data_IF_652017590056
#
_entry.id   IF_652017590056
#
_cell.length_a   1.000
_cell.length_b   1.000
_cell.length_c   1.000
_cell.angle_alpha   90.00
_cell.angle_beta   90.00
_cell.angle_gamma   90.00
#
_symmetry.space_group_name_H-M   'P 1'
#
loop_
_entity.id
_entity.type
_entity.pdbx_description
1 polymer ?
#
# COMPACT_ATOMS: atom_id res chain seq x y z
N UNK A 1 7.52 15.95 -10.67
CA UNK A 1 6.16 16.95 -11.29
C UNK A 1 5.29 17.45 -10.19
N UNK A 2 5.32 18.68 -9.69
CA UNK A 2 3.71 18.90 -8.64
C UNK A 2 2.83 18.67 -9.02
N UNK A 3 2.05 17.96 -9.32
CA UNK A 3 0.55 17.86 -9.64
C UNK A 3 -0.15 19.03 -9.44
N UNK A 4 -0.62 20.16 -10.33
CA UNK A 4 -1.25 21.66 -10.04
C UNK A 4 -2.70 21.14 -9.86
N UNK A 5 -3.07 21.07 -8.74
CA UNK A 5 -4.38 21.03 -8.49
C UNK A 5 -4.81 22.67 -8.69
N UNK A 6 -6.01 22.85 -9.70
CA UNK A 6 -6.44 24.09 -9.57
C UNK A 6 -6.89 24.35 -8.72
N UNK A 7 -7.05 26.12 -8.13
CA UNK A 7 -7.02 26.55 -6.62
C UNK A 7 -8.64 26.38 -6.57
N UNK A 8 -9.78 26.58 -7.12
CA UNK A 8 -10.95 26.36 -7.70
C UNK A 8 -11.26 24.82 -7.19
N UNK A 9 -10.34 24.18 -7.49
CA UNK A 9 -10.58 22.73 -7.07
C UNK A 9 -10.53 22.51 -5.81
N UNK A 10 -9.22 22.99 -5.44
CA UNK A 10 -8.57 22.59 -4.15
C UNK A 10 -9.60 23.15 -2.86
N UNK A 11 -10.33 24.59 -3.14
CA UNK A 11 -11.49 25.50 -2.22
C UNK A 11 -12.35 24.64 -1.93
N UNK A 12 -12.85 24.14 -3.09
CA UNK A 12 -14.11 23.23 -3.76
C UNK A 12 -13.65 22.04 -2.46
N UNK A 13 -12.93 21.35 -2.86
CA UNK A 13 -12.35 20.02 -1.77
C UNK A 13 -12.44 20.22 -0.47
N UNK A 14 -11.34 21.34 -0.20
CA UNK A 14 -11.00 22.14 0.96
C UNK A 14 -12.59 22.51 1.79
N UNK A 15 -13.60 22.24 1.31
CA UNK A 15 -14.55 23.21 2.00
C UNK A 15 -15.82 22.09 1.97
N UNK A 16 -15.65 21.24 1.41
CA UNK A 16 -16.35 19.77 1.35
C UNK A 16 -15.88 18.77 2.27
N UNK A 17 -14.55 18.77 2.64
CA UNK A 17 -13.79 17.86 3.68
C UNK A 17 -14.23 18.37 5.08
N UNK A 18 -14.26 20.03 5.21
CA UNK A 18 -14.57 20.53 6.27
C UNK A 18 -15.98 20.62 6.48
N UNK A 19 -16.82 20.64 5.60
CA UNK A 19 -18.61 19.95 6.13
C UNK A 19 -18.39 18.71 7.05
N UNK A 20 -18.00 18.00 5.90
CA UNK A 20 -17.79 16.76 6.16
C UNK A 20 -17.28 16.21 7.75
N UNK A 21 -16.46 16.92 8.37
CA UNK A 21 -16.22 17.31 9.40
C UNK A 21 -17.10 17.29 10.52
N UNK A 22 -17.64 18.78 10.20
CA UNK A 22 -18.81 18.99 10.72
C UNK A 22 -20.07 18.68 11.00
N UNK A 23 -20.66 17.76 9.79
CA UNK A 23 -21.61 16.57 9.74
C UNK A 23 -21.00 15.42 11.29
N UNK A 24 -19.97 15.26 10.65
CA UNK A 24 -19.64 13.57 11.58
C UNK A 24 -19.43 14.12 13.12
N UNK A 25 -19.11 15.63 13.29
CA UNK A 25 -19.45 15.81 15.12
C UNK A 25 -20.48 16.43 15.20
N UNK A 26 -21.87 16.42 14.34
CA UNK A 26 -22.91 16.97 14.50
C UNK A 26 -22.83 18.90 14.65
N UNK A 27 -22.21 19.23 14.03
CA UNK A 27 -21.62 20.48 14.11
C UNK A 27 -22.84 21.15 13.33
N UNK A 28 -23.03 22.55 13.55
CA UNK A 28 -24.15 23.21 12.88
C UNK A 28 -23.10 24.02 11.51
N UNK A 29 -23.70 23.74 10.07
CA UNK A 29 -22.87 24.23 9.02
C UNK A 29 -21.88 25.51 9.49
N UNK A 30 -20.78 25.21 8.78
CA UNK A 30 -19.85 26.59 9.12
C UNK A 30 -19.57 27.23 10.27
N UNK A 31 -19.55 26.15 11.27
CA UNK A 31 -19.18 26.91 12.37
C UNK A 31 -18.09 26.31 12.90
N UNK A 32 -17.41 25.84 12.45
CA UNK A 32 -16.06 25.28 12.57
C UNK A 32 -14.94 26.44 12.53
N UNK A 33 -14.04 26.83 13.26
CA UNK A 33 -13.56 27.95 13.47
C UNK A 33 -12.08 27.51 11.65
N UNK A 34 -12.00 28.71 10.88
CA UNK A 34 -11.28 29.08 9.60
C UNK A 34 -9.76 27.77 10.27
N UNK A 35 -9.16 26.87 9.58
CA UNK A 35 -7.77 26.54 9.87
C UNK A 35 -6.99 27.67 9.83
N UNK A 36 -5.67 27.71 10.73
CA UNK A 36 -4.73 28.33 10.13
C UNK A 36 -3.54 27.96 8.92
N UNK A 37 -3.88 26.99 9.15
CA UNK A 37 -3.06 26.20 7.81
C UNK A 37 -3.94 25.49 6.69
N UNK A 38 -3.97 25.21 5.04
CA UNK A 38 -4.64 24.17 4.72
C UNK A 38 -3.50 24.00 3.00
N UNK A 39 -3.66 22.76 3.45
CA UNK A 39 -2.79 22.11 2.03
C UNK A 39 -3.61 20.58 1.57
N UNK A 40 -3.98 20.79 0.30
CA UNK A 40 -4.87 19.64 -0.59
C UNK A 40 -3.57 18.91 -1.19
N UNK A 41 -4.05 17.65 -1.31
CA UNK A 41 -2.99 16.75 -2.60
C UNK A 41 -3.64 16.05 -2.81
N UNK A 42 -3.73 15.43 -4.39
CA UNK A 42 -4.04 14.78 -4.95
C UNK A 42 -3.75 13.75 -5.65
N UNK A 43 -3.71 12.53 -5.01
CA UNK A 43 -3.26 11.20 -5.35
C UNK A 43 -4.15 10.48 -6.74
N UNK A 44 -3.31 10.23 -7.58
CA UNK A 44 -3.81 9.60 -8.95
C UNK A 44 -4.34 8.58 -9.20
N UNK A 45 -3.66 7.73 -8.21
CA UNK A 45 -3.73 6.42 -8.33
C UNK A 45 -3.46 5.81 -6.77
N UNK A 46 -4.35 6.37 -6.08
CA UNK A 46 -4.30 6.23 -4.65
C UNK A 46 -4.52 5.23 -3.90
N UNK A 47 -5.18 4.24 -4.46
CA UNK A 47 -5.58 2.99 -4.29
C UNK A 47 -6.03 1.72 -5.23
N UNK A 48 -4.99 0.91 -5.48
CA UNK A 48 -5.67 -0.07 -6.33
C UNK A 48 -6.68 -0.53 -6.55
N UNK A 49 -7.63 -1.07 -7.32
CA UNK A 49 -8.58 -2.11 -7.36
C UNK A 49 -9.04 -3.25 -7.55
N UNK A 50 -8.06 -3.69 -7.93
CA UNK A 50 -7.46 -5.11 -8.19
C UNK A 50 -6.15 -5.51 -8.20
N UNK A 51 -5.67 -7.12 -7.59
CA UNK A 51 -4.76 -7.28 -7.57
C UNK A 51 -4.37 -8.81 -7.69
N UNK A 52 -3.34 -9.17 -8.42
CA UNK A 52 -2.67 -10.51 -8.95
C UNK A 52 -2.80 -11.78 -7.44
N UNK A 53 -2.72 -11.10 -6.04
CA UNK A 53 -2.55 -12.01 -4.62
C UNK A 53 -1.25 -12.31 -5.03
N UNK A 54 -0.20 -11.68 -4.92
CA UNK A 54 1.11 -12.36 -5.11
C UNK A 54 1.98 -11.33 -4.34
N UNK A 55 3.12 -11.99 -3.60
CA UNK A 55 3.88 -11.20 -2.54
C UNK A 55 4.30 -10.05 -3.82
N UNK A 56 5.31 -10.81 -4.85
CA UNK A 56 5.79 -10.31 -5.59
C UNK A 56 5.75 -10.54 -6.97
N UNK A 57 6.10 -9.57 -8.17
CA UNK A 57 6.38 -10.42 -9.59
C UNK A 57 8.16 -10.74 -9.88
N UNK A 58 8.46 -11.73 -10.04
CA UNK A 58 9.74 -11.65 -10.44
C UNK A 58 10.28 -12.78 -12.32
N UNK A 59 10.72 -12.15 -12.71
CA UNK A 59 10.96 -12.63 -14.02
C UNK A 59 12.44 -13.01 -14.03
N UNK A 60 13.53 -13.87 -13.78
CA UNK A 60 14.90 -13.93 -13.98
C UNK A 60 15.30 -13.86 -15.27
N UNK A 61 14.78 -14.17 -16.42
CA UNK A 61 15.06 -14.77 -17.69
C UNK A 61 15.26 -12.90 -17.78
N UNK A 62 14.48 -12.19 -17.82
CA UNK A 62 14.40 -10.86 -17.95
C UNK A 62 15.30 -9.86 -16.59
N UNK A 63 15.42 -10.20 -15.64
CA UNK A 63 15.79 -9.87 -14.78
C UNK A 63 15.33 -8.90 -14.47
N UNK A 64 13.83 -8.61 -14.44
CA UNK A 64 12.83 -7.97 -14.06
C UNK A 64 11.97 -8.08 -12.78
N UNK A 65 11.74 -7.28 -11.70
CA UNK A 65 11.08 -7.30 -10.73
C UNK A 65 10.16 -6.40 -10.35
N UNK A 66 8.81 -6.27 -9.51
CA UNK A 66 7.95 -5.64 -9.58
C UNK A 66 7.33 -6.30 -7.80
N UNK A 67 7.69 -4.76 -7.06
CA UNK A 67 7.12 -5.50 -5.24
C UNK A 67 5.81 -3.78 -5.28
N UNK A 68 5.04 -4.08 -4.12
CA UNK A 68 4.39 -3.08 -3.79
C UNK A 68 3.04 -3.06 -3.27
N UNK A 69 2.44 -2.61 -2.15
CA UNK A 69 1.52 -3.02 -1.55
C UNK A 69 0.27 -3.88 -2.67
N UNK A 70 0.11 -2.96 -3.85
CA UNK A 70 -1.61 -3.48 -4.82
C UNK A 70 -1.11 -4.96 -5.26
N UNK A 71 0.33 -5.00 -5.46
CA UNK A 71 -0.01 -7.12 -5.19
C UNK A 71 -0.39 -7.83 -4.90
N UNK A 72 -0.54 -7.95 -2.94
CA UNK A 72 -1.36 -7.98 -2.24
C UNK A 72 -2.55 -7.77 -1.66
N UNK A 73 -2.24 -6.00 -1.68
CA UNK A 73 -3.57 -5.52 -0.80
C UNK A 73 -3.15 -4.25 -0.62
N UNK A 74 -4.30 -3.43 -0.81
CA UNK A 74 -4.40 -1.71 -0.42
C UNK A 74 -3.23 -1.27 0.50
N UNK A 75 -2.48 -2.24 1.45
CA UNK A 75 -1.82 -1.70 2.93
C UNK A 75 -0.43 -1.48 2.71
N UNK A 76 -0.14 -1.08 4.13
CA UNK A 76 1.68 -0.59 3.96
C UNK A 76 1.89 -1.99 4.42
N UNK A 77 1.75 -2.81 5.21
CA UNK A 77 2.08 -4.52 5.53
C UNK A 77 2.38 -4.99 4.17
N UNK A 78 1.19 -4.90 3.42
CA UNK A 78 1.36 -5.70 1.90
C UNK A 78 2.92 -5.22 1.31
N UNK A 79 2.82 -3.84 1.37
CA UNK A 79 4.30 -2.85 0.60
C UNK A 79 5.36 -3.52 1.39
N UNK A 80 5.70 -3.79 2.43
CA UNK A 80 6.38 -4.46 3.20
C UNK A 80 6.90 -5.90 3.21
N UNK A 81 5.54 -6.61 3.22
CA UNK A 81 6.15 -8.07 2.99
C UNK A 81 6.28 -8.28 1.47
N UNK A 82 5.98 -7.66 -0.09
CA UNK A 82 6.20 -7.52 -1.13
C UNK A 82 7.93 -7.08 -1.35
N UNK A 83 8.21 -6.06 -0.76
CA UNK A 83 9.28 -5.90 -0.46
C UNK A 83 10.28 -6.48 -0.21
N UNK A 84 10.06 -7.74 0.70
CA UNK A 84 11.17 -8.25 1.44
C UNK A 84 10.86 -9.86 0.80
N UNK A 85 9.90 -10.17 0.18
CA UNK A 85 9.40 -11.32 -0.40
C UNK A 85 10.58 -11.05 -1.96
N UNK A 86 10.27 -9.72 -2.60
CA UNK A 86 11.21 -9.88 -3.63
C UNK A 86 12.65 -9.95 -3.66
N UNK A 87 13.46 -9.16 -2.37
CA UNK A 87 14.93 -9.24 -2.00
C UNK A 87 14.92 -10.70 -1.40
N UNK A 88 14.52 -11.81 -1.25
CA UNK A 88 14.40 -12.91 -0.67
C UNK A 88 14.67 -13.38 -2.49
N UNK A 89 13.76 -13.46 -3.34
CA UNK A 89 13.56 -13.97 -4.84
C UNK A 89 15.07 -13.59 -5.42
N UNK A 90 15.84 -12.30 -4.85
CA UNK A 90 17.12 -11.50 -6.07
C UNK A 90 18.01 -12.12 -5.38
N UNK A 91 17.99 -12.58 -3.72
CA UNK A 91 19.14 -13.87 -3.47
C UNK A 91 19.04 -14.90 -3.45
N UNK A 92 18.25 -15.46 -3.82
CA UNK A 92 18.11 -16.80 -4.21
C UNK A 92 18.48 -17.00 -5.73
N UNK A 93 18.28 -16.07 -6.59
CA UNK A 93 18.98 -16.06 -7.80
C UNK A 93 20.47 -15.86 -8.46
N UNK A 94 20.74 -14.72 -7.25
CA UNK A 94 22.02 -14.58 -7.46
C UNK A 94 22.99 -15.84 -6.61
N UNK A 95 22.33 -16.33 -5.53
CA UNK A 95 23.15 -17.82 -4.86
C UNK A 95 23.07 -18.77 -5.52
N UNK A 96 21.87 -18.83 -6.41
CA UNK A 96 22.06 -20.29 -7.45
C UNK A 96 23.24 -20.05 -8.63
N UNK A 97 23.37 -18.67 -8.78
CA UNK A 97 24.68 -18.56 -9.94
C UNK A 97 23.60 -18.49 -11.19
N UNK A 98 22.50 -18.20 -11.04
CA UNK A 98 21.43 -17.89 -12.12
C UNK A 98 20.96 -19.88 -13.19
N UNK A 99 21.58 -20.86 -12.20
CA UNK A 99 21.21 -22.20 -12.34
C UNK A 99 19.72 -22.46 -12.35
N UNK A 100 18.43 -22.77 -12.96
CA UNK A 100 17.20 -23.23 -13.25
C UNK A 100 16.37 -21.74 -12.81
N UNK A 101 16.84 -20.92 -13.48
CA UNK A 101 16.05 -19.55 -12.98
C UNK A 101 14.19 -19.39 -12.81
N UNK A 102 13.65 -20.41 -14.24
CA UNK A 102 12.53 -20.73 -14.05
C UNK A 102 11.93 -21.40 -13.30
N UNK A 103 12.91 -22.01 -11.58
CA UNK A 103 11.79 -22.23 -10.48
C UNK A 103 11.87 -20.81 -9.58
N UNK A 104 12.49 -19.87 -9.84
CA UNK A 104 12.49 -18.41 -9.56
C UNK A 104 11.49 -17.61 -9.32
N UNK A 105 10.75 -17.81 -10.99
CA UNK A 105 9.81 -17.51 -11.90
C UNK A 105 8.10 -17.28 -10.69
N UNK A 106 7.94 -16.19 -10.40
CA UNK A 106 6.66 -15.77 -9.84
C UNK A 106 5.50 -14.62 -10.14
N UNK A 107 4.29 -15.07 -10.18
CA UNK A 107 3.37 -13.84 -10.72
C UNK A 107 3.73 -13.40 -11.66
N UNK A 108 3.91 -13.73 -12.56
CA UNK A 108 3.56 -12.62 -13.80
C UNK A 108 2.15 -13.01 -14.62
N UNK A 109 2.06 -14.27 -14.25
CA UNK A 109 0.66 -15.18 -14.88
C UNK A 109 -0.41 -14.56 -13.99
N UNK A 110 -0.42 -14.11 -12.85
CA UNK A 110 -1.85 -14.31 -12.22
C UNK A 110 -2.34 -13.42 -12.66
N UNK A 111 -3.99 -14.10 -12.45
CA UNK A 111 -5.05 -12.80 -13.11
C UNK A 111 -5.53 -11.65 -12.14
N UNK A 112 -5.82 -10.86 -12.13
CA UNK A 112 -5.99 -9.82 -11.35
C UNK A 112 -7.44 -9.95 -10.82
N UNK A 113 -7.57 -9.98 -9.36
CA UNK A 113 -8.72 -10.20 -8.80
C UNK A 113 -9.07 -8.46 -8.33
N UNK A 114 -10.23 -8.58 -8.00
CA UNK A 114 -11.20 -7.71 -7.16
C UNK A 114 -10.40 -7.36 -6.10
N UNK A 115 -10.34 -6.36 -5.25
CA UNK A 115 -9.56 -5.84 -3.86
C UNK A 115 -10.70 -6.15 -3.04
N UNK A 116 -10.68 -6.83 -1.94
CA UNK A 116 -11.30 -6.05 -0.84
C UNK A 116 -11.10 -4.71 -0.17
N UNK A 117 -12.23 -3.69 0.11
CA UNK A 117 -11.99 -2.66 0.32
C UNK A 117 -11.62 -2.72 2.00
N UNK A 118 -10.32 -2.42 2.39
CA UNK A 118 -8.95 -2.20 2.92
C UNK A 118 -9.05 -0.65 3.01
N UNK A 119 -9.02 0.22 4.70
CA UNK A 119 -8.52 1.51 4.46
C UNK A 119 -6.86 1.54 4.16
N UNK A 120 -6.68 2.55 3.59
CA UNK A 120 -5.25 2.92 3.12
C UNK A 120 -4.53 3.02 4.31
N UNK A 121 -3.64 2.52 4.10
CA UNK A 121 -2.03 2.43 5.26
C UNK A 121 -2.61 1.48 6.62
N UNK A 122 -3.23 0.74 6.83
CA UNK A 122 -3.62 -0.21 7.64
C UNK A 122 -2.42 -1.34 7.44
N UNK A 123 -2.44 -2.24 8.74
CA UNK A 123 -1.36 -3.15 8.78
C UNK A 123 -2.24 -4.40 9.44
N UNK A 124 -3.60 -5.06 8.44
CA UNK A 124 -4.50 -6.01 8.78
C UNK A 124 -3.76 -6.72 9.78
N UNK A 125 -3.01 -7.46 9.42
CA UNK A 125 -2.54 -8.55 10.48
C UNK A 125 -2.28 -8.54 11.85
N UNK A 126 -1.68 -6.78 12.06
CA UNK A 126 -1.46 -6.37 13.14
C UNK A 126 -2.63 -6.15 14.56
N UNK A 127 -3.67 -6.45 14.19
CA UNK A 127 -5.14 -6.49 14.46
C UNK A 127 -5.54 -7.64 15.05
N UNK A 128 -5.10 -8.90 14.30
CA UNK A 128 -5.81 -10.23 14.46
C UNK A 128 -5.36 -11.01 15.00
N UNK A 129 -3.77 -10.13 15.50
CA UNK A 129 -3.41 -11.46 16.41
C UNK A 129 -2.75 -10.46 17.99
N UNK A 130 -4.38 -9.74 18.59
CA UNK A 130 -4.07 -9.74 20.01
C UNK A 130 -3.82 -11.00 21.13
N UNK A 131 -3.74 -12.15 20.29
CA UNK A 131 -3.36 -12.96 21.26
C UNK A 131 -1.91 -13.07 21.40
N UNK A 132 -1.18 -12.52 22.44
CA UNK A 132 0.76 -13.24 22.68
C UNK A 132 0.49 -14.07 22.68
N UNK A 133 0.90 -15.11 21.60
CA UNK A 133 2.04 -15.74 21.35
C UNK A 133 3.50 -15.53 21.85
N UNK A 134 3.99 -16.26 23.13
CA UNK A 134 5.22 -15.91 24.02
C UNK A 134 6.21 -16.89 22.90
N UNK A 135 6.54 -16.17 21.89
CA UNK A 135 7.97 -16.97 21.13
C UNK A 135 9.00 -15.80 21.62
N UNK A 136 9.71 -16.14 22.17
CA UNK A 136 10.80 -15.40 22.45
C UNK A 136 11.75 -15.38 21.14
N UNK A 137 11.78 -14.03 20.97
CA UNK A 137 12.37 -13.29 20.20
C UNK A 137 14.24 -13.20 20.73
N UNK A 138 14.97 -14.36 19.88
CA UNK A 138 16.24 -14.46 20.96
C UNK A 138 17.04 -13.59 19.69
N UNK A 139 17.24 -12.16 20.89
CA UNK A 139 18.11 -11.58 19.98
C UNK A 139 19.94 -12.05 20.21
N UNK A 140 20.41 -11.90 18.72
CA UNK A 140 21.93 -12.18 18.96
C UNK A 140 21.99 -11.42 17.83
N UNK A 141 23.20 -10.76 18.45
CA UNK A 141 24.23 -9.50 17.46
C UNK A 141 24.78 -10.55 16.54
#
# INVERSE_FOLDING_TARGET
MKKIIPTATAEKVKMGMLEGVEAVLGLPKSSLQKPVYTRVQLWGAALPTNTPSVPCIFVPQGRASICGGWLLAASVESAALGGMALANHIADYLGSGGVHPEELAVGLYNDFQPLEGHDTGQFPDFGVHGKRGSSSISTYL
#
